data_IF_543083001800
#
_entry.id   IF_543083001800
#
_cell.length_a   1.000
_cell.length_b   1.000
_cell.length_c   1.000
_cell.angle_alpha   90.00
_cell.angle_beta   90.00
_cell.angle_gamma   90.00
#
_symmetry.space_group_name_H-M   'P 1'
#
loop_
_entity.id
_entity.type
_entity.pdbx_description
1 polymer ?
#
# COMPACT_ATOMS: atom_id res chain seq x y z
N UNK A 1 7.00 -23.13 10.03
CA UNK A 1 6.63 -22.53 8.78
C UNK A 1 7.59 -21.45 8.03
N UNK A 2 8.33 -21.43 7.34
CA UNK A 2 9.14 -20.66 7.37
C UNK A 2 8.89 -19.10 7.08
N UNK A 3 7.69 -18.95 6.52
CA UNK A 3 6.82 -17.39 6.11
C UNK A 3 5.63 -17.25 7.33
N UNK A 4 5.79 -17.66 8.55
CA UNK A 4 4.84 -17.37 9.52
C UNK A 4 5.26 -15.86 9.83
N UNK A 5 6.80 -15.34 10.09
CA UNK A 5 7.04 -14.19 9.97
C UNK A 5 7.17 -12.65 8.94
N UNK A 6 6.45 -13.29 7.83
CA UNK A 6 6.48 -12.11 7.02
C UNK A 6 5.00 -11.65 7.15
N UNK A 7 5.14 -9.80 7.11
CA UNK A 7 4.22 -9.19 7.17
C UNK A 7 4.48 -8.33 6.26
N UNK A 8 2.74 -7.89 5.77
CA UNK A 8 2.64 -6.82 4.43
C UNK A 8 2.08 -5.97 5.43
N UNK A 9 2.41 -5.02 4.54
CA UNK A 9 2.36 -3.23 5.16
C UNK A 9 1.47 -2.26 3.62
N UNK A 10 0.18 -1.74 4.24
CA UNK A 10 -0.24 -1.22 3.14
C UNK A 10 -0.27 0.47 4.09
N UNK A 11 0.38 1.68 2.81
CA UNK A 11 0.26 2.88 3.27
C UNK A 11 -0.24 3.60 2.40
N UNK A 12 -1.90 4.03 2.44
CA UNK A 12 -2.45 4.88 1.25
C UNK A 12 -2.42 6.29 1.54
N UNK A 13 -1.58 6.83 0.96
CA UNK A 13 -1.28 8.47 0.94
C UNK A 13 -2.40 8.90 -0.02
N UNK A 14 -2.35 10.55 0.04
CA UNK A 14 -2.56 11.46 -0.79
C UNK A 14 -2.29 11.33 -2.42
N UNK A 15 -1.08 11.16 -2.85
CA UNK A 15 -0.77 11.00 -3.77
C UNK A 15 -0.25 9.72 -4.02
N UNK A 16 0.35 8.66 -3.21
CA UNK A 16 0.48 7.30 -3.86
C UNK A 16 0.00 6.25 -2.63
N UNK A 17 0.02 5.06 -2.96
CA UNK A 17 -0.21 3.92 -1.98
C UNK A 17 1.12 2.95 -2.56
N UNK A 18 1.80 3.08 -1.00
CA UNK A 18 3.04 2.04 -1.16
C UNK A 18 2.64 0.94 -0.10
N UNK A 19 3.19 -0.08 -0.76
CA UNK A 19 2.89 -1.57 -0.22
C UNK A 19 4.49 -2.16 0.21
N UNK A 20 4.26 -3.01 1.15
CA UNK A 20 5.81 -3.08 1.80
C UNK A 20 5.47 -4.60 2.59
N UNK A 21 6.76 -5.78 1.91
CA UNK A 21 6.51 -6.98 1.96
C UNK A 21 7.77 -7.07 3.08
N UNK A 22 8.03 -7.64 4.25
CA UNK A 22 8.85 -7.21 5.34
C UNK A 22 8.62 -9.03 6.21
N UNK A 23 9.94 -9.24 6.46
CA UNK A 23 10.32 -10.52 7.42
C UNK A 23 11.31 -10.34 8.27
N UNK A 24 10.08 -10.30 9.81
CA UNK A 24 10.73 -10.80 11.19
C UNK A 24 11.98 -12.00 10.99
N UNK A 25 13.19 -11.06 11.28
CA UNK A 25 14.26 -12.07 11.24
C UNK A 25 14.42 -12.43 13.10
N UNK A 26 15.06 -13.99 13.33
CA UNK A 26 15.70 -14.02 14.37
C UNK A 26 16.10 -13.48 15.78
N UNK A 27 16.73 -12.52 15.11
CA UNK A 27 17.28 -11.39 16.05
C UNK A 27 16.65 -10.65 16.25
N UNK A 28 15.27 -10.12 16.11
CA UNK A 28 14.56 -9.00 15.56
C UNK A 28 14.42 -7.76 15.00
N UNK A 29 15.13 -7.89 13.69
CA UNK A 29 15.16 -7.68 12.48
C UNK A 29 14.24 -7.10 11.46
N UNK A 30 13.94 -6.48 11.08
CA UNK A 30 13.36 -6.30 9.65
C UNK A 30 14.10 -6.26 8.35
N UNK A 31 13.36 -7.39 7.83
CA UNK A 31 14.42 -7.28 6.38
C UNK A 31 13.30 -6.77 5.50
N UNK A 32 13.68 -5.95 4.60
CA UNK A 32 12.56 -5.67 3.31
C UNK A 32 12.50 -6.49 2.37
N UNK A 33 11.83 -7.70 2.24
CA UNK A 33 11.70 -8.36 0.91
C UNK A 33 11.38 -7.61 -0.32
N UNK A 34 9.98 -6.95 -0.28
CA UNK A 34 9.95 -5.98 -1.37
C UNK A 34 9.17 -5.08 -1.18
N UNK A 35 9.27 -3.84 -2.18
CA UNK A 35 8.55 -2.62 -1.92
C UNK A 35 8.03 -1.67 -3.18
N UNK A 36 6.69 -1.61 -3.44
CA UNK A 36 6.43 -0.95 -4.51
C UNK A 36 5.54 0.05 -4.13
N UNK A 37 5.22 1.07 -5.23
CA UNK A 37 4.73 2.44 -4.76
C UNK A 37 3.91 2.72 -5.99
N UNK A 38 2.78 2.77 -6.07
CA UNK A 38 1.83 3.12 -7.14
C UNK A 38 1.23 4.38 -7.09
N UNK A 39 1.53 5.27 -8.01
CA UNK A 39 0.93 6.89 -7.73
C UNK A 39 -0.44 6.62 -7.93
N UNK A 40 -1.20 7.03 -6.63
CA UNK A 40 -2.55 7.38 -7.37
C UNK A 40 -2.83 8.11 -6.47
N UNK A 41 -3.51 9.66 -7.06
CA UNK A 41 -4.05 10.89 -6.49
C UNK A 41 -5.46 10.73 -5.87
N UNK A 42 -5.36 10.13 -4.63
CA UNK A 42 -6.35 10.56 -3.97
C UNK A 42 -7.07 11.21 -3.53
N UNK A 43 -5.97 12.80 -3.15
CA UNK A 43 -6.09 13.96 -2.87
C UNK A 43 -6.35 15.32 -3.45
N UNK A 44 -6.21 14.34 -5.29
CA UNK A 44 -6.68 15.23 -5.85
C UNK A 44 -8.72 15.35 -5.73
N UNK A 45 -8.49 14.02 -5.78
CA UNK A 45 -10.52 13.84 -5.65
C UNK A 45 -11.11 14.40 -4.89
N UNK A 46 -10.35 14.52 -3.83
CA UNK A 46 -10.90 15.25 -2.71
C UNK A 46 -10.71 16.86 -2.59
N UNK A 47 -9.76 17.23 -3.53
CA UNK A 47 -9.49 18.26 -3.34
C UNK A 47 -10.67 19.22 -4.50
N UNK A 48 -10.53 18.12 -5.09
CA UNK A 48 -11.45 19.31 -6.18
C UNK A 48 -12.85 19.03 -6.12
N UNK A 49 -13.40 17.41 -5.71
CA UNK A 49 -14.86 16.55 -5.61
C UNK A 49 -15.07 17.13 -4.21
N UNK A 50 -14.57 17.09 -3.46
CA UNK A 50 -14.38 16.56 -2.04
C UNK A 50 -15.18 15.36 -1.64
N UNK A 51 -14.80 13.97 -2.71
CA UNK A 51 -14.89 12.94 -2.27
C UNK A 51 -13.69 12.12 -3.41
N UNK A 52 -13.76 11.34 -2.74
CA UNK A 52 -12.83 10.36 -3.34
C UNK A 52 -14.10 9.91 -4.77
N UNK A 53 -13.86 9.67 -5.91
CA UNK A 53 -14.92 9.28 -7.00
C UNK A 53 -15.02 7.65 -6.87
N UNK A 54 -15.83 7.57 -7.51
CA UNK A 54 -16.28 5.76 -7.78
C UNK A 54 -14.79 5.40 -9.02
N UNK A 55 -14.40 5.85 -9.33
CA UNK A 55 -13.02 5.32 -10.44
C UNK A 55 -12.42 4.96 -9.74
N UNK A 56 -11.48 6.34 -8.87
CA UNK A 56 -10.55 6.51 -7.73
C UNK A 56 -10.68 5.12 -7.05
N UNK A 57 -11.83 4.66 -6.47
CA UNK A 57 -11.60 3.63 -5.73
C UNK A 57 -11.78 2.04 -6.07
N UNK A 58 -11.90 2.02 -7.59
CA UNK A 58 -11.70 1.36 -8.24
C UNK A 58 -10.52 0.91 -8.63
N UNK A 59 -9.68 2.32 -8.89
CA UNK A 59 -8.27 2.32 -9.39
C UNK A 59 -7.64 1.76 -7.86
N UNK A 60 -7.96 2.35 -6.78
CA UNK A 60 -7.41 1.82 -5.42
C UNK A 60 -7.65 0.03 -5.17
N UNK A 61 -8.98 -0.23 -4.99
CA UNK A 61 -9.20 -1.83 -4.84
C UNK A 61 -8.04 -2.82 -6.12
N UNK A 62 -8.06 -1.83 -7.61
CA UNK A 62 -6.93 -2.94 -8.44
C UNK A 62 -5.65 -3.12 -7.83
N UNK A 63 -5.39 -1.53 -7.31
CA UNK A 63 -3.82 -1.52 -6.96
C UNK A 63 -3.50 -2.68 -5.58
N UNK A 64 -4.45 -3.06 -4.45
CA UNK A 64 -4.73 -3.68 -2.98
C UNK A 64 -4.70 -5.15 -3.90
N UNK A 65 -5.34 -5.77 -5.09
CA UNK A 65 -5.36 -6.83 -5.25
C UNK A 65 -4.87 -7.62 -5.93
N UNK A 66 -3.09 -7.06 -5.88
CA UNK A 66 -2.19 -7.49 -6.67
C UNK A 66 -2.17 -9.21 -5.99
#
# INVERSE_FOLDING_TARGET
MPDQNVIGAIDIGSNAIRMICARLTEDYRIEELEKNRTPLRLGEDVFRMGYITEERIEQLLATIKV
#
